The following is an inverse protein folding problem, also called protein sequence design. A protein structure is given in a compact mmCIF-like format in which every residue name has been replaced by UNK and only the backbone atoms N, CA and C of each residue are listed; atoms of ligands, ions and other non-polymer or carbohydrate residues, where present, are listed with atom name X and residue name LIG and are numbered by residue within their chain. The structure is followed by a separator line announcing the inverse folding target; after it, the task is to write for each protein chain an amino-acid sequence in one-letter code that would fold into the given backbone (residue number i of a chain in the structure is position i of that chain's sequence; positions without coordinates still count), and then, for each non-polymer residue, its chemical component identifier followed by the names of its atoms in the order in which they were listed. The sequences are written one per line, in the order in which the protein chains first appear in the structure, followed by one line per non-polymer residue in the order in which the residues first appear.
data_IF_457917723474
#
_entry.id   IF_457917723474
#
_cell.length_a   1.000
_cell.length_b   1.000
_cell.length_c   1.000
_cell.angle_alpha   90.00
_cell.angle_beta   90.00
_cell.angle_gamma   90.00
#
_symmetry.space_group_name_H-M   'P 1'
#
loop_
_entity.id
_entity.type
_entity.pdbx_description
1 polymer ?
#
# COMPACT_ATOMS: atom_id res chain seq x y z
N UNK A 1 -36.89 20.36 -13.09
CA UNK A 1 -35.43 20.29 -12.16
C UNK A 1 -35.16 18.95 -11.04
N UNK A 2 -34.78 18.19 -12.33
CA UNK A 2 -34.82 16.52 -11.83
C UNK A 2 -33.40 15.90 -12.46
N UNK A 3 -33.00 16.33 -13.86
CA UNK A 3 -32.09 16.03 -14.41
C UNK A 3 -30.78 16.24 -14.34
N UNK A 4 -30.37 17.51 -13.47
CA UNK A 4 -28.85 18.10 -13.85
C UNK A 4 -28.40 17.65 -12.68
N UNK A 5 -28.49 16.52 -11.86
CA UNK A 5 -27.27 16.02 -10.74
C UNK A 5 -26.75 14.73 -11.35
N UNK A 6 -27.27 13.93 -12.39
CA UNK A 6 -26.35 12.63 -12.21
C UNK A 6 -25.01 12.86 -12.44
N UNK A 7 -24.34 14.19 -13.37
CA UNK A 7 -23.17 14.14 -14.27
C UNK A 7 -21.85 15.18 -14.05
N UNK A 8 -22.05 14.68 -12.67
CA UNK A 8 -20.46 15.04 -11.70
C UNK A 8 -19.83 14.18 -11.59
N UNK A 9 -18.73 14.27 -12.79
CA UNK A 9 -17.39 12.84 -12.35
C UNK A 9 -16.91 13.39 -11.44
N UNK A 10 -17.50 12.26 -10.22
CA UNK A 10 -16.72 12.15 -8.93
C UNK A 10 -15.43 12.31 -8.96
N UNK A 11 -14.59 13.60 -8.29
CA UNK A 11 -13.56 13.03 -8.67
C UNK A 11 -12.78 12.85 -7.02
N UNK A 12 -11.50 12.66 -6.77
CA UNK A 12 -10.84 12.25 -5.46
C UNK A 12 -10.35 13.65 -4.78
N UNK A 13 -9.37 13.62 -3.83
CA UNK A 13 -9.06 14.87 -3.27
C UNK A 13 -7.89 15.36 -4.49
N UNK A 14 -7.05 14.75 -4.90
CA UNK A 14 -5.84 14.96 -6.31
C UNK A 14 -7.15 15.43 -7.04
N UNK A 15 -7.93 15.39 -7.72
CA UNK A 15 -8.86 16.18 -8.79
C UNK A 15 -9.17 14.97 -9.83
N UNK A 16 -8.38 13.54 -9.32
CA UNK A 16 -8.91 12.26 -10.11
C UNK A 16 -10.20 12.04 -10.55
N UNK A 17 -10.10 11.25 -11.74
CA UNK A 17 -11.17 11.20 -12.11
C UNK A 17 -11.70 9.32 -11.13
N UNK A 18 -12.75 9.48 -10.31
CA UNK A 18 -12.96 8.45 -9.71
C UNK A 18 -13.55 7.29 -11.00
N UNK A 19 -12.96 6.24 -10.55
CA UNK A 19 -13.64 5.02 -12.04
C UNK A 19 -13.58 3.74 -11.06
N UNK A 20 -14.27 2.38 -11.73
CA UNK A 20 -14.31 1.59 -11.14
C UNK A 20 -13.00 0.67 -11.06
N UNK A 21 -13.11 -0.22 -10.13
CA UNK A 21 -11.52 -0.97 -9.72
C UNK A 21 -11.44 -2.11 -10.98
N UNK A 22 -12.46 -2.75 -11.56
CA UNK A 22 -12.22 -3.93 -12.85
C UNK A 22 -11.73 -2.75 -13.72
N UNK A 23 -12.28 -1.39 -14.16
CA UNK A 23 -11.90 -0.58 -15.00
C UNK A 23 -10.32 -0.28 -15.04
N UNK A 24 -9.72 0.18 -13.91
CA UNK A 24 -8.38 1.03 -13.63
C UNK A 24 -7.65 -0.44 -13.52
N UNK A 25 -7.75 -1.57 -13.37
CA UNK A 25 -6.91 -2.64 -13.36
C UNK A 25 -7.00 -3.19 -14.61
N UNK A 26 -8.07 -3.69 -15.74
CA UNK A 26 -8.24 -4.45 -16.77
C UNK A 26 -8.46 -3.93 -17.99
N UNK A 27 -9.24 -2.60 -17.58
CA UNK A 27 -9.36 -1.94 -19.13
C UNK A 27 -9.17 -0.73 -19.61
N UNK A 28 -8.20 -0.13 -18.64
CA UNK A 28 -7.79 1.41 -18.84
C UNK A 28 -6.79 1.11 -19.84
N UNK A 29 -6.28 1.87 -20.85
CA UNK A 29 -5.56 2.57 -22.05
C UNK A 29 -3.52 1.92 -20.72
N UNK A 30 -3.29 1.05 -21.10
CA UNK A 30 -1.77 1.15 -20.32
C UNK A 30 -0.76 1.93 -21.22
N UNK A 31 -0.05 2.05 -20.49
CA UNK A 31 1.37 2.99 -21.76
C UNK A 31 2.47 2.54 -20.89
N UNK A 32 3.23 2.21 -21.46
CA UNK A 32 4.81 1.62 -21.33
C UNK A 32 5.83 2.68 -20.33
N UNK A 33 6.41 2.55 -19.32
CA UNK A 33 7.14 2.89 -18.65
C UNK A 33 8.59 1.95 -18.32
N UNK A 34 9.95 2.67 -17.66
CA UNK A 34 10.74 1.84 -17.27
C UNK A 34 11.11 2.37 -16.00
N UNK A 35 10.86 1.75 -14.80
CA UNK A 35 10.50 2.30 -13.57
C UNK A 35 11.09 1.12 -12.54
N UNK A 36 12.22 1.32 -11.14
CA UNK A 36 12.42 0.96 -10.33
C UNK A 36 10.76 0.24 -9.25
N UNK A 37 10.90 -0.96 -8.73
CA UNK A 37 10.25 -0.91 -7.83
C UNK A 37 9.54 0.24 -6.74
N UNK A 38 10.31 0.69 -6.33
CA UNK A 38 9.61 1.98 -5.67
C UNK A 38 9.09 3.18 -6.46
N UNK A 39 9.52 3.49 -7.40
CA UNK A 39 8.94 3.99 -8.13
C UNK A 39 7.37 3.76 -8.67
N UNK A 40 7.23 2.40 -9.07
CA UNK A 40 5.97 1.44 -8.99
C UNK A 40 5.00 2.07 -7.95
N UNK A 41 5.57 1.84 -6.32
CA UNK A 41 4.78 2.41 -5.46
C UNK A 41 4.07 3.24 -5.59
N UNK A 42 5.12 4.54 -5.84
CA UNK A 42 4.76 5.67 -6.13
C UNK A 42 3.48 5.96 -6.82
N UNK A 43 3.47 5.08 -8.30
CA UNK A 43 2.66 5.07 -9.29
C UNK A 43 1.34 4.47 -9.26
N UNK A 44 1.27 3.72 -8.07
CA UNK A 44 0.01 2.57 -7.73
C UNK A 44 -0.79 3.37 -6.19
N UNK A 45 0.21 3.89 -5.36
CA UNK A 45 0.13 5.33 -3.89
C UNK A 45 -0.94 6.17 -4.91
N UNK A 46 -0.51 6.82 -6.09
CA UNK A 46 -0.79 7.78 -6.80
C UNK A 46 -2.17 7.60 -7.21
N UNK A 47 -2.47 6.30 -7.19
CA UNK A 47 -3.89 5.79 -7.86
C UNK A 47 -4.87 5.15 -7.10
N UNK A 48 -4.48 5.19 -5.99
CA UNK A 48 -5.33 4.12 -5.21
C UNK A 48 -6.02 5.04 -3.98
N UNK A 49 -5.77 6.58 -4.27
CA UNK A 49 -6.73 7.62 -3.04
C UNK A 49 -6.44 7.14 -2.03
N UNK A 50 -5.12 7.14 -1.41
CA UNK A 50 -4.50 6.65 0.04
C UNK A 50 -4.71 7.98 0.98
N UNK A 51 -4.99 7.61 1.57
CA UNK A 51 -5.74 8.56 3.08
C UNK A 51 -4.55 9.11 3.92
N UNK A 52 -4.35 8.20 4.77
CA UNK A 52 -2.87 7.91 5.52
C UNK A 52 -1.87 7.25 5.00
N UNK A 53 -0.27 7.55 5.37
CA UNK A 53 0.76 6.67 5.43
C UNK A 53 1.70 6.98 6.60
N UNK A 54 2.33 6.25 6.94
CA UNK A 54 3.49 6.48 7.99
C UNK A 54 4.58 5.74 7.81
N UNK A 55 5.69 6.65 8.11
CA UNK A 55 6.87 5.91 7.44
C UNK A 55 8.28 5.77 8.61
N UNK A 56 8.96 4.90 8.25
CA UNK A 56 10.51 4.82 9.12
C UNK A 56 10.80 4.28 8.15
N UNK A 57 12.56 4.65 8.25
CA UNK A 57 13.56 4.78 6.82
C UNK A 57 14.37 3.33 7.07
N UNK A 58 14.13 2.07 6.78
CA UNK A 58 15.00 0.97 6.19
C UNK A 58 15.03 0.68 4.80
N UNK A 59 16.28 0.49 4.66
CA UNK A 59 16.70 -0.08 3.32
C UNK A 59 16.35 -1.72 3.21
N UNK A 60 15.72 -2.10 1.37
CA UNK A 60 15.65 -1.49 0.56
C UNK A 60 14.41 -0.27 0.75
N UNK A 61 13.98 -0.50 1.67
CA UNK A 61 12.23 0.07 1.21
C UNK A 61 12.16 2.17 1.74
N UNK A 62 13.71 2.33 2.00
CA UNK A 62 13.23 4.33 2.73
C UNK A 62 12.91 5.16 0.89
N UNK A 63 12.85 4.37 -0.14
CA UNK A 63 13.64 4.90 -1.61
C UNK A 63 11.53 5.03 -1.39
N UNK A 64 10.80 4.05 -1.41
CA UNK A 64 9.54 3.81 -1.28
C UNK A 64 8.58 5.25 -0.49
N UNK A 65 8.95 5.04 0.64
CA UNK A 65 8.75 5.86 1.33
C UNK A 65 9.06 7.16 1.84
N UNK A 66 10.04 7.51 1.07
CA UNK A 66 10.12 8.71 0.77
C UNK A 66 9.18 9.77 -0.50
N UNK A 67 9.11 8.80 -1.24
CA UNK A 67 8.19 8.75 -3.00
C UNK A 67 6.91 8.90 -2.65
N UNK A 68 6.64 8.22 -1.25
CA UNK A 68 5.22 8.69 -0.76
C UNK A 68 4.92 9.65 0.09
N UNK A 69 5.88 10.40 0.65
CA UNK A 69 5.90 11.49 1.21
C UNK A 69 6.12 12.61 0.27
N UNK A 70 6.66 12.76 -1.26
CA UNK A 70 6.31 13.57 -2.33
C UNK A 70 4.89 13.54 -2.77
N UNK A 71 4.15 12.51 -2.54
CA UNK A 71 2.94 12.13 -3.25
C UNK A 71 1.77 13.09 -1.98
N UNK A 72 2.39 13.10 -0.84
CA UNK A 72 1.73 14.84 0.25
C UNK A 72 1.96 16.03 -0.23
N UNK A 73 3.28 15.82 -0.65
CA UNK A 73 3.31 17.54 -0.90
C UNK A 73 2.63 17.64 -1.97
N UNK A 74 2.56 16.99 -2.93
CA UNK A 74 1.52 17.34 -4.34
C UNK A 74 0.28 16.58 -4.04
N UNK A 75 -0.28 16.58 -3.06
CA UNK A 75 -2.06 16.20 -3.03
C UNK A 75 -2.27 15.12 -2.61
N UNK A 76 -1.81 13.97 -3.22
CA UNK A 76 -2.15 12.73 -3.54
C UNK A 76 -2.58 11.75 -2.36
N UNK A 77 -2.08 11.95 -1.35
CA UNK A 77 -1.32 11.73 -0.21
C UNK A 77 -2.12 12.45 1.03
N UNK A 78 -3.49 11.90 1.69
CA UNK A 78 -3.81 13.25 2.64
C UNK A 78 -2.92 13.32 4.15
N UNK A 79 -2.15 12.11 4.78
CA UNK A 79 -2.05 12.45 6.18
C UNK A 79 -0.62 11.72 5.55
N UNK A 80 0.97 12.46 5.63
CA UNK A 80 2.27 11.70 5.68
C UNK A 80 3.12 12.38 6.96
N UNK A 81 3.48 11.45 7.50
CA UNK A 81 4.46 11.65 9.49
C UNK A 81 5.61 10.14 9.30
N UNK A 82 6.29 10.87 10.05
CA UNK A 82 7.69 9.59 10.10
C UNK A 82 7.26 9.60 11.74
N UNK A 83 7.22 8.07 11.97
CA UNK A 83 7.46 7.39 12.60
C UNK A 83 8.57 7.54 13.91
N UNK A 84 8.84 7.12 15.10
CA UNK A 84 9.92 6.99 15.54
C UNK A 84 10.91 5.73 15.54
N UNK A 85 10.05 4.81 15.47
CA UNK A 85 10.46 2.94 15.06
C UNK A 85 9.18 2.46 13.82
N UNK A 86 9.69 1.20 14.43
CA UNK A 86 9.12 0.26 13.22
C UNK A 86 7.78 0.07 13.73
N UNK A 87 8.03 -0.45 15.16
CA UNK A 87 6.69 -0.86 16.27
C UNK A 87 5.60 0.82 16.46
N UNK A 88 6.46 1.91 16.70
CA UNK A 88 5.41 2.96 16.35
C UNK A 88 4.47 3.36 15.18
N UNK A 89 5.94 3.15 13.62
CA UNK A 89 5.03 3.06 12.55
C UNK A 89 4.03 2.28 12.59
N UNK A 90 3.86 0.99 12.85
CA UNK A 90 2.96 -0.02 12.61
C UNK A 90 1.46 -0.07 13.48
N UNK A 91 1.42 0.67 14.98
CA UNK A 91 0.50 1.17 15.54
C UNK A 91 -0.04 2.04 14.96
N UNK A 92 0.60 3.51 14.82
CA UNK A 92 0.34 4.46 14.32
C UNK A 92 -0.71 4.41 12.95
N UNK A 93 0.05 3.35 11.96
CA UNK A 93 -1.10 3.25 10.72
C UNK A 93 -1.94 2.42 11.34
N UNK A 94 -2.10 1.50 11.97
CA UNK A 94 -3.34 0.63 12.76
C UNK A 94 -4.25 1.61 13.14
N UNK A 95 -4.10 2.53 14.13
CA UNK A 95 -4.92 3.52 14.12
C UNK A 95 -6.14 4.75 13.04
N UNK A 96 -5.31 4.85 12.21
CA UNK A 96 -5.52 5.39 11.51
C UNK A 96 -6.75 4.38 10.15
N UNK A 97 -5.85 3.17 9.91
CA UNK A 97 -7.08 2.42 9.14
C UNK A 97 -8.37 1.96 10.45
N UNK A 98 -8.18 1.67 11.57
CA UNK A 98 -9.17 2.03 12.37
C UNK A 98 -9.79 2.99 12.65
N UNK A 99 -9.72 4.19 12.43
CA UNK A 99 -10.29 5.55 11.82
C UNK A 99 -11.28 5.80 11.02
N UNK A 100 -11.05 5.11 9.89
CA UNK A 100 -11.63 5.00 8.57
C UNK A 100 -10.98 5.08 7.72
N UNK A 101 -9.02 5.35 7.76
CA UNK A 101 -8.33 5.93 6.68
C UNK A 101 -8.28 4.95 5.69
N UNK A 102 -7.76 4.82 4.71
CA UNK A 102 -7.08 4.28 3.82
C UNK A 102 -5.83 4.41 3.91
N UNK A 103 -4.62 2.93 4.46
CA UNK A 103 -3.48 3.45 4.79
C UNK A 103 -2.56 2.47 4.34
N UNK A 104 -1.50 2.81 4.03
CA UNK A 104 -0.24 2.15 3.67
C UNK A 104 0.72 2.84 4.35
N UNK A 105 1.71 1.86 4.23
CA UNK A 105 3.21 1.99 5.01
C UNK A 105 4.37 0.92 4.48
N UNK A 106 5.37 0.74 4.60
CA UNK A 106 6.72 0.27 3.63
C UNK A 106 7.24 -0.10 4.88
N UNK A 107 7.71 -1.34 4.67
CA UNK A 107 9.19 -2.00 5.85
C UNK A 107 9.95 -2.72 4.89
N UNK A 108 11.29 -3.08 6.20
CA UNK A 108 11.76 -4.53 5.48
C UNK A 108 12.87 -5.14 7.14
N UNK A 109 12.86 -6.43 5.91
CA UNK A 109 13.90 -6.98 7.52
C UNK A 109 13.81 -7.14 8.78
N UNK A 110 14.77 -6.09 9.23
CA UNK A 110 14.56 -6.07 11.24
C UNK A 110 13.66 -5.13 11.23
N UNK A 111 13.14 -4.74 10.52
CA UNK A 111 12.12 -3.36 10.76
C UNK A 111 10.81 -4.01 10.95
N UNK A 112 10.30 -5.20 9.99
CA UNK A 112 8.96 -6.29 10.29
C UNK A 112 9.27 -6.99 11.67
N UNK A 113 10.74 -7.48 12.08
CA UNK A 113 10.70 -8.21 13.49
C UNK A 113 10.51 -7.29 14.42
N UNK A 114 10.73 -5.85 14.34
CA UNK A 114 10.57 -5.11 15.46
C UNK A 114 9.37 -4.55 15.77
N UNK A 115 8.40 -4.66 14.78
CA UNK A 115 6.87 -4.89 14.67
C UNK A 115 6.05 -5.66 14.89
N UNK A 116 6.54 -6.74 14.90
CA UNK A 116 5.90 -7.85 14.84
C UNK A 116 4.27 -8.61 15.54
N UNK A 117 4.44 -7.88 16.94
CA UNK A 117 3.41 -7.98 17.97
C UNK A 117 2.33 -6.98 16.81
N UNK A 118 2.38 -6.11 16.02
CA UNK A 118 1.04 -5.08 15.71
C UNK A 118 0.99 -6.29 14.42
N UNK A 119 1.10 -7.04 13.61
CA UNK A 119 0.36 -7.81 12.35
C UNK A 119 -0.46 -8.59 12.86
N UNK A 120 -0.58 -9.52 14.02
CA UNK A 120 -1.85 -10.89 14.73
C UNK A 120 -3.10 -9.34 14.97
N UNK A 121 -2.60 -8.05 15.42
CA UNK A 121 -3.14 -7.47 16.08
C UNK A 121 -4.23 -6.62 14.90
N UNK A 122 -3.48 -6.43 14.04
CA UNK A 122 -3.95 -6.14 12.52
C UNK A 122 -5.62 -6.76 11.96
N UNK A 123 -4.66 -8.15 11.95
CA UNK A 123 -5.55 -8.86 12.08
C UNK A 123 -6.69 -8.92 12.23
N UNK A 124 -6.35 -9.27 13.80
CA UNK A 124 -7.46 -9.66 15.34
C UNK A 124 -8.44 -8.25 15.00
N UNK A 125 -8.04 -7.20 14.91
CA UNK A 125 -9.11 -5.79 14.62
C UNK A 125 -9.68 -6.00 13.72
N UNK A 126 -9.79 -6.46 12.38
CA UNK A 126 -10.08 -6.39 11.24
C UNK A 126 -9.54 -4.99 10.53
N UNK A 127 -8.39 -4.35 10.44
CA UNK A 127 -7.97 -3.44 10.34
C UNK A 127 -7.54 -3.42 8.18
N UNK A 128 -8.20 -3.02 7.63
CA UNK A 128 -8.17 -3.12 6.08
C UNK A 128 -7.00 -1.91 6.18
N UNK A 129 -5.56 -2.01 6.25
CA UNK A 129 -4.54 -1.63 5.43
C UNK A 129 -3.96 -2.40 4.75
N UNK A 130 -2.63 -1.66 4.14
CA UNK A 130 -1.80 -2.47 3.29
C UNK A 130 -0.23 -1.88 3.40
N UNK A 131 0.48 -3.48 3.27
CA UNK A 131 2.19 -3.07 3.75
C UNK A 131 2.78 -3.49 2.32
N UNK A 132 3.70 -2.96 1.93
CA UNK A 132 4.82 -3.13 0.85
C UNK A 132 5.99 -3.16 1.74
N UNK A 133 5.86 -4.77 1.83
CA UNK A 133 7.61 -5.31 2.24
C UNK A 133 7.89 -5.84 1.36
N UNK A 134 9.40 -4.86 1.23
CA UNK A 134 10.55 -4.80 0.31
C UNK A 134 11.66 -6.03 1.31
N UNK A 135 11.25 -7.37 0.95
CA UNK A 135 12.04 -8.85 1.77
C UNK A 135 13.49 -8.69 1.92
N UNK A 136 13.97 -8.49 3.01
CA UNK A 136 15.66 -8.65 3.35
C UNK A 136 16.05 -9.70 4.08
N UNK A 137 17.14 -9.92 4.76
CA UNK A 137 17.76 -10.34 5.64
C UNK A 137 17.43 -9.67 7.46
N UNK A 138 16.77 -10.60 7.88
CA UNK A 138 16.22 -10.27 9.79
C UNK A 138 17.89 -9.89 10.58
N UNK A 139 18.67 -10.00 10.10
CA UNK A 139 20.21 -9.95 10.74
C UNK A 139 20.83 -10.89 10.92
N UNK A 140 21.95 -11.78 10.53
CA UNK A 140 22.30 -12.75 11.13
C UNK A 140 23.62 -13.20 9.77
N UNK A 141 24.60 -12.10 10.04
CA UNK A 141 24.68 -10.75 10.33
C UNK A 141 24.43 -9.59 9.35
N UNK A 142 24.39 -8.78 9.81
CA UNK A 142 23.69 -7.22 8.85
C UNK A 142 23.65 -7.76 7.98
N UNK A 143 22.58 -7.86 6.85
CA UNK A 143 22.55 -8.33 5.34
C UNK A 143 21.30 -7.52 4.95
N UNK A 144 21.44 -6.65 4.13
CA UNK A 144 20.68 -5.37 3.24
C UNK A 144 20.40 -6.38 2.04
N UNK A 145 20.93 -7.75 1.89
CA UNK A 145 20.40 -8.52 0.88
C UNK A 145 19.23 -9.25 0.97
N UNK A 146 18.10 -9.91 -0.33
CA UNK A 146 16.71 -10.44 -0.48
C UNK A 146 17.17 -11.72 0.26
N UNK A 147 16.08 -11.92 1.18
CA UNK A 147 16.05 -13.05 1.93
C UNK A 147 14.54 -13.20 2.23
N UNK A 148 13.64 -14.17 2.52
CA UNK A 148 12.02 -14.48 2.66
C UNK A 148 11.93 -14.68 4.11
N UNK A 149 13.00 -14.99 5.33
CA UNK A 149 12.90 -14.72 6.51
C UNK A 149 11.86 -14.12 7.12
N UNK A 150 11.69 -12.82 6.94
CA UNK A 150 10.85 -12.35 7.28
C UNK A 150 8.80 -12.48 7.06
N UNK A 151 9.22 -12.87 6.01
CA UNK A 151 7.93 -13.54 5.30
C UNK A 151 7.62 -14.71 5.99
N UNK A 152 8.77 -15.55 6.39
CA UNK A 152 8.05 -16.73 7.10
C UNK A 152 7.80 -16.25 8.53
N UNK A 153 8.06 -15.62 8.92
CA UNK A 153 7.57 -15.12 10.36
C UNK A 153 6.15 -14.05 9.93
N UNK A 154 5.70 -14.20 9.00
CA UNK A 154 4.18 -13.33 8.62
C UNK A 154 3.19 -13.82 8.66
N UNK A 155 3.57 -15.70 8.12
CA UNK A 155 2.73 -16.49 7.53
C UNK A 155 1.94 -16.81 8.95
N UNK A 156 2.04 -16.56 10.26
CA UNK A 156 1.61 -17.07 11.45
C UNK A 156 0.45 -15.89 12.07
N UNK A 157 0.36 -14.50 11.18
CA UNK A 157 -0.13 -13.75 11.77
C UNK A 157 -1.32 -13.41 11.67
N UNK A 158 -2.31 -13.83 10.46
CA UNK A 158 -3.32 -14.06 9.74
C UNK A 158 -3.70 -12.50 8.82
N UNK A 159 -2.53 -12.17 8.61
CA UNK A 159 -2.19 -10.67 7.66
C UNK A 159 -2.36 -11.67 6.45
N UNK A 160 -2.96 -11.30 5.18
CA UNK A 160 -2.95 -11.92 3.58
C UNK A 160 -1.26 -11.43 3.66
N UNK A 161 -1.08 -12.47 2.77
CA UNK A 161 0.64 -12.04 1.81
C UNK A 161 0.31 -12.24 0.57
N UNK A 162 0.86 -11.43 -0.56
CA UNK A 162 0.71 -11.52 -1.52
C UNK A 162 1.90 -11.34 -2.20
N UNK A 163 2.80 -12.14 -3.33
CA UNK A 163 4.02 -11.90 -3.32
C UNK A 163 4.46 -11.52 -5.04
N UNK A 164 4.86 -10.48 -5.11
CA UNK A 164 5.18 -10.16 -6.77
C UNK A 164 6.31 -10.34 -7.19
N UNK A 165 6.49 -10.78 -8.34
CA UNK A 165 8.04 -11.43 -8.76
C UNK A 165 8.36 -10.80 -9.67
N UNK A 166 7.83 -9.32 -10.09
CA UNK A 166 8.63 -8.21 -10.62
C UNK A 166 7.69 -6.87 -10.73
N UNK A 167 8.08 -5.74 -11.23
CA UNK A 167 7.33 -4.30 -10.87
C UNK A 167 5.86 -4.25 -11.56
N UNK A 168 5.51 -5.05 -12.38
CA UNK A 168 4.21 -4.87 -13.01
C UNK A 168 3.27 -5.76 -12.17
N UNK A 169 3.77 -6.36 -11.56
CA UNK A 169 2.79 -7.66 -10.76
C UNK A 169 2.83 -6.87 -9.08
N UNK A 170 3.55 -6.17 -8.86
CA UNK A 170 3.89 -5.28 -7.06
C UNK A 170 2.88 -3.95 -7.80
N UNK A 171 2.29 -3.48 -9.09
CA UNK A 171 1.69 -2.56 -8.85
C UNK A 171 0.49 -2.52 -9.20
N UNK A 172 -0.14 -3.87 -9.86
CA UNK A 172 -1.39 -4.34 -10.02
C UNK A 172 -1.89 -5.07 -8.65
N UNK A 173 -0.57 -5.29 -7.77
CA UNK A 173 -1.23 -6.30 -6.35
C UNK A 173 -0.83 -5.46 -5.59
N UNK A 174 -0.50 -4.25 -5.41
CA UNK A 174 -0.91 -2.57 -4.44
C UNK A 174 -2.38 -2.64 -4.92
N UNK A 175 -2.72 -2.19 -6.08
CA UNK A 175 -3.82 -1.73 -6.45
C UNK A 175 -5.24 -2.43 -6.05
N UNK A 176 -5.05 -4.38 -6.26
CA UNK A 176 -6.03 -5.14 -6.13
C UNK A 176 -6.27 -5.37 -4.50
N UNK A 177 -4.92 -5.21 -4.04
CA UNK A 177 -4.86 -5.52 -2.49
C UNK A 177 -5.55 -4.22 -2.02
N UNK A 178 -5.70 -3.00 -1.99
CA UNK A 178 -7.25 -2.15 -1.06
C UNK A 178 -8.10 -2.71 -1.84
N UNK A 179 -8.41 -3.35 -2.80
CA UNK A 179 -9.78 -3.71 -3.36
C UNK A 179 -10.38 -4.66 -2.39
N UNK A 180 -9.10 -5.52 -2.71
CA UNK A 180 -9.81 -6.99 -1.62
C UNK A 180 -9.99 -6.91 -0.08
N UNK A 181 -8.83 -6.30 0.30
CA UNK A 181 -8.44 -6.21 1.78
C UNK A 181 -9.46 -4.72 2.46
N UNK A 182 -10.09 -4.45 1.22
CA UNK A 182 -11.45 -3.49 2.11
C UNK A 182 -12.87 -4.33 1.91
N UNK A 183 -12.68 -5.41 1.09
CA UNK A 183 -14.28 -6.02 1.06
C UNK A 183 -14.69 -6.14 2.28
N UNK A 184 -15.85 -6.04 2.60
CA UNK A 184 -16.80 -6.42 3.95
C UNK A 184 -16.77 -7.94 4.61
N UNK A 185 -16.64 -8.55 3.46
CA UNK A 185 -16.24 -9.91 3.51
C UNK A 185 -14.96 -10.36 3.96
N UNK A 186 -13.81 -9.61 3.60
CA UNK A 186 -12.66 -10.15 3.48
C UNK A 186 -11.86 -9.31 5.24
N UNK A 187 -11.97 -8.30 5.08
CA UNK A 187 -11.92 -6.89 6.09
C UNK A 187 -10.37 -7.38 6.38
N UNK A 188 -9.15 -7.65 5.95
CA UNK A 188 -7.95 -8.04 6.94
C UNK A 188 -7.17 -7.60 6.26
N UNK A 189 -5.84 -6.96 6.94
CA UNK A 189 -4.68 -6.41 6.38
C UNK A 189 -3.79 -7.12 5.10
N UNK A 190 -3.38 -6.74 4.61
CA UNK A 190 -3.18 -6.95 2.75
C UNK A 190 -1.17 -6.49 2.97
N UNK A 191 -0.05 -7.88 3.06
CA UNK A 191 1.40 -7.80 2.66
C UNK A 191 1.39 -7.99 1.43
N UNK A 192 2.04 -6.71 0.43
CA UNK A 192 2.07 -7.15 -0.70
C UNK A 192 3.73 -7.34 -0.79
N UNK A 193 4.77 -8.28 -0.94
CA UNK A 193 5.71 -8.60 -0.48
C UNK A 193 6.81 -8.65 -2.13
N UNK A 194 8.01 -8.02 -2.02
CA UNK A 194 8.98 -8.18 -3.08
C UNK A 194 10.35 -8.64 -2.77
N UNK A 195 11.11 -9.06 -3.42
CA UNK A 195 12.38 -9.19 -2.82
C UNK A 195 13.17 -7.82 -3.07
N UNK A 196 13.82 -7.69 -2.03
CA UNK A 196 14.53 -6.46 -1.91
C UNK A 196 15.68 -6.87 -2.94
N UNK A 197 16.09 -5.57 -3.51
CA UNK A 197 16.94 -5.08 -4.12
C UNK A 197 16.46 -5.43 -5.60
N UNK A 198 15.98 -6.78 -5.66
CA UNK A 198 15.94 -7.55 -7.13
C UNK A 198 14.46 -6.64 -7.70
N UNK A 199 13.77 -6.73 -7.11
CA UNK A 199 12.41 -5.79 -7.94
C UNK A 199 12.25 -4.67 -7.24
N UNK A 200 12.82 -3.99 -6.23
CA UNK A 200 12.37 -2.61 -5.79
C UNK A 200 13.71 -1.83 -6.17
N UNK A 201 14.73 -2.30 -6.72
CA UNK A 201 15.83 -1.41 -7.36
C UNK A 201 15.96 -1.71 -8.91
N UNK A 202 15.53 -2.68 -9.24
CA UNK A 202 15.83 -3.14 -10.95
C UNK A 202 14.99 -2.35 -11.49
N UNK A 203 15.43 -2.12 -12.43
CA UNK A 203 14.85 -0.76 -13.50
C UNK A 203 13.81 -2.29 -14.33
N UNK A 204 12.60 -2.33 -14.30
CA UNK A 204 11.54 -2.97 -16.02
C UNK A 204 10.71 -2.39 -15.87
N UNK A 205 10.05 -2.80 -16.79
CA UNK A 205 9.08 -2.06 -17.92
C UNK A 205 7.44 -2.49 -17.00
N UNK A 206 7.19 -1.41 -16.95
CA UNK A 206 5.59 -1.16 -16.20
C UNK A 206 4.67 -0.84 -17.18
N UNK A 207 3.64 -1.42 -17.39
CA UNK A 207 2.41 -1.16 -17.81
C UNK A 207 1.20 -0.05 -17.24
N UNK A 208 1.43 1.31 -17.00
CA UNK A 208 0.75 1.83 -16.25
C UNK A 208 -0.62 2.23 -16.81
N UNK A 209 -1.87 2.54 -16.26
CA UNK A 209 -2.71 3.39 -16.87
C UNK A 209 -3.18 5.34 -16.76
N UNK A 210 -3.44 5.39 -16.88
CA UNK A 210 -3.74 7.27 -17.20
C UNK A 210 -3.91 7.64 -15.69
N UNK A 211 -2.74 8.62 -15.34
CA UNK A 211 -2.59 9.38 -13.86
C UNK A 211 -3.93 9.92 -13.67
N UNK A 212 -4.91 10.25 -14.26
CA UNK A 212 -6.01 11.24 -14.18
C UNK A 212 -7.43 10.33 -13.60
N UNK A 213 -6.86 9.01 -13.71
CA UNK A 213 -7.62 8.22 -12.70
C UNK A 213 -7.18 7.57 -11.59
N UNK A 214 -8.40 7.43 -10.51
CA UNK A 214 -8.33 6.68 -9.26
C UNK A 214 -9.26 5.93 -9.07
N UNK A 215 -8.66 4.54 -8.25
CA UNK A 215 -9.51 3.89 -7.52
C UNK A 215 -10.84 4.93 -6.58
N UNK A 216 -12.02 4.66 -6.19
CA UNK A 216 -12.76 5.16 -5.50
C UNK A 216 -12.01 4.92 -3.97
N UNK A 217 -12.45 5.91 -3.31
CA UNK A 217 -12.35 6.37 -2.02
C UNK A 217 -12.59 5.27 -1.14
N UNK A 218 -11.80 4.32 -0.27
CA UNK A 218 -12.22 3.54 1.15
C UNK A 218 -13.94 4.41 1.64
N UNK A 219 -14.64 3.30 2.11
CA UNK A 219 -15.65 3.48 2.70
C UNK A 219 -15.82 3.12 3.79
N UNK A 220 -15.40 3.49 4.95
CA UNK A 220 -15.20 2.94 5.99
C UNK A 220 -16.54 2.70 6.77
N UNK A 221 -17.56 3.17 6.75
CA UNK A 221 -19.00 2.08 6.94
C UNK A 221 -19.64 1.35 6.61
N UNK A 222 -18.75 0.64 5.20
CA UNK A 222 -18.89 -0.78 5.46
C UNK A 222 -18.33 -2.05 5.91
N UNK A 223 -17.16 -1.34 6.43
CA UNK A 223 -16.30 -2.10 7.56
C UNK A 223 -17.50 -3.30 8.38
N UNK A 224 -16.92 -4.39 8.82
CA UNK A 224 -17.49 -5.22 9.13
C UNK A 224 -17.49 -4.91 10.87
N UNK A 225 -16.53 -3.93 11.08
CA UNK A 225 -16.25 -3.68 12.81
C UNK A 225 -16.41 -1.84 13.17
N UNK A 226 -17.35 -1.50 13.62
CA UNK A 226 -17.45 -0.08 14.02
C UNK A 226 -16.34 0.91 13.81
N UNK A 227 -15.95 1.81 12.56
CA UNK A 227 -15.51 2.44 12.97
C UNK A 227 -14.91 3.54 14.53
N UNK A 228 -13.62 3.48 15.15
CA UNK A 228 -13.62 4.12 16.56
C UNK A 228 -13.53 5.61 16.17
#
# INVERSE_FOLDING_TARGET
MMEAIKNKTQTNRAGQKIVSPDYLLFEAPRKKHFMTGSEVVKEAVKRASVDASVSYPITPQSEAAHLIGELWAEGYVGVYFRGENEFGVMSEVAGCSIAGARTITTTSGPGTLRAMENFPMWAGTRAAMQLVLMARGVNAPLSIQPDNLEVSFLLDTGCMIWYAENVQELFDMILAGFVVAEQPDVHVPIITAIDGFFVSHTREAVLLPPDDIALPPYDPYKSPMPVI
#
